data_IF_934181196454
#
_entry.id   IF_934181196454
#
_cell.length_a   1.000
_cell.length_b   1.000
_cell.length_c   1.000
_cell.angle_alpha   90.00
_cell.angle_beta   90.00
_cell.angle_gamma   90.00
#
_symmetry.space_group_name_H-M   'P 1'
#
loop_
_entity.id
_entity.type
_entity.pdbx_description
1 polymer ?
#
# COMPACT_ATOMS: atom_id res chain seq x y z
N UNK A 1 30.42 5.82 -3.36
CA UNK A 1 30.63 5.75 -2.17
C UNK A 1 28.68 5.55 -2.51
N UNK A 2 28.21 4.07 -2.11
CA UNK A 2 26.95 3.35 -1.90
C UNK A 2 26.17 4.28 -1.13
N UNK A 3 24.92 5.31 -1.53
CA UNK A 3 23.98 5.79 -0.91
C UNK A 3 23.12 4.33 -0.59
N UNK A 4 23.19 3.64 0.64
CA UNK A 4 22.43 2.53 0.77
C UNK A 4 21.14 3.13 1.89
N UNK A 5 21.08 4.19 2.14
CA UNK A 5 19.42 4.85 2.55
C UNK A 5 19.39 6.19 2.39
N UNK A 6 18.44 5.96 1.26
CA UNK A 6 17.49 7.54 0.48
C UNK A 6 16.06 7.17 0.39
N UNK A 7 15.50 7.84 1.14
CA UNK A 7 14.04 8.05 0.80
C UNK A 7 12.61 6.96 1.27
N UNK A 8 13.12 6.15 2.96
CA UNK A 8 11.96 5.84 3.25
C UNK A 8 11.01 6.66 4.00
N UNK A 9 11.82 7.81 4.80
CA UNK A 9 10.70 8.74 4.89
C UNK A 9 9.48 9.63 4.47
N UNK A 10 9.60 9.43 3.04
CA UNK A 10 8.05 9.39 1.86
C UNK A 10 7.49 8.04 1.76
N UNK A 11 8.29 7.03 2.03
CA UNK A 11 7.22 5.93 2.10
C UNK A 11 5.99 5.78 3.19
N UNK A 12 6.36 6.18 4.51
CA UNK A 12 5.98 5.50 5.43
C UNK A 12 4.44 6.85 5.86
N UNK A 13 5.25 8.55 5.17
CA UNK A 13 3.84 9.46 4.92
C UNK A 13 2.93 9.25 3.84
N UNK A 14 3.53 8.71 3.14
CA UNK A 14 2.38 8.02 1.72
C UNK A 14 1.57 6.76 2.55
N UNK A 15 2.20 6.13 3.10
CA UNK A 15 1.30 4.96 3.40
C UNK A 15 0.42 5.29 4.94
N UNK A 16 0.72 6.26 5.55
CA UNK A 16 -0.34 7.15 6.31
C UNK A 16 -1.47 7.88 5.78
N UNK A 17 -0.95 8.88 4.65
CA UNK A 17 -2.13 9.37 3.84
C UNK A 17 -2.75 8.82 3.19
N UNK A 18 -2.15 7.53 2.39
CA UNK A 18 -3.27 6.61 1.91
C UNK A 18 -4.21 6.01 2.76
N UNK A 19 -4.16 5.68 4.00
CA UNK A 19 -4.72 5.00 5.16
C UNK A 19 -5.68 6.22 5.51
N UNK A 20 -5.51 7.32 5.82
CA UNK A 20 -6.28 8.41 5.99
C UNK A 20 -7.09 8.93 4.93
N UNK A 21 -7.11 8.74 3.76
CA UNK A 21 -7.72 8.79 2.66
C UNK A 21 -8.69 7.65 2.58
N UNK A 22 -8.38 6.62 2.98
CA UNK A 22 -9.43 5.86 2.75
C UNK A 22 -10.48 5.44 4.11
N UNK A 23 -9.74 5.63 5.02
CA UNK A 23 -10.78 6.33 6.54
C UNK A 23 -11.80 7.43 6.23
N UNK A 24 -11.25 8.36 5.54
CA UNK A 24 -12.21 9.14 5.49
C UNK A 24 -13.07 9.35 4.14
N UNK A 25 -12.96 8.79 3.14
CA UNK A 25 -13.64 8.10 2.62
C UNK A 25 -14.85 7.22 2.69
N UNK A 26 -14.53 7.02 4.03
CA UNK A 26 -15.59 5.85 5.03
C UNK A 26 -15.33 4.31 4.80
N UNK A 27 -13.87 4.07 4.05
CA UNK A 27 -13.58 2.36 4.56
C UNK A 27 -13.47 2.44 6.03
N UNK A 28 -14.03 0.97 6.09
CA UNK A 28 -13.57 0.81 7.74
C UNK A 28 -12.24 -0.69 7.15
N UNK A 29 -11.97 -1.06 8.63
CA UNK A 29 -11.16 -1.59 9.38
C UNK A 29 -9.67 -1.57 8.33
N UNK A 30 -9.42 -0.47 8.46
CA UNK A 30 -8.50 0.81 7.85
C UNK A 30 -7.05 0.19 8.63
N UNK A 31 -6.10 -0.59 7.97
CA UNK A 31 -4.70 -1.13 8.32
C UNK A 31 -3.74 -0.71 7.65
N UNK A 32 -2.54 -0.30 8.13
CA UNK A 32 -1.69 0.54 7.52
C UNK A 32 0.12 0.12 8.08
N UNK A 33 0.88 -0.63 7.11
CA UNK A 33 2.37 -1.40 8.00
C UNK A 33 3.02 0.20 8.87
N UNK A 34 3.99 -0.26 9.17
CA UNK A 34 4.74 0.65 8.97
C UNK A 34 4.31 1.93 9.95
N UNK A 35 2.93 2.15 10.22
CA UNK A 35 2.32 3.38 10.79
C UNK A 35 2.02 3.40 12.02
N UNK A 36 2.40 4.13 13.15
CA UNK A 36 1.71 3.69 14.54
C UNK A 36 0.16 3.66 14.86
N UNK A 37 -0.40 4.50 13.96
CA UNK A 37 -1.62 5.10 14.42
C UNK A 37 -2.79 3.77 13.67
N UNK A 38 -2.53 3.14 13.01
CA UNK A 38 -3.16 1.77 12.56
C UNK A 38 -2.81 0.73 12.89
N UNK A 39 -3.57 -0.56 13.04
CA UNK A 39 -3.34 -2.14 13.20
C UNK A 39 -2.69 -2.32 11.95
N UNK A 40 -1.28 -3.19 12.00
CA UNK A 40 -0.92 -4.24 11.15
C UNK A 40 -1.64 -4.77 9.87
N UNK A 41 -1.24 -4.41 8.67
CA UNK A 41 -1.97 -5.41 7.59
C UNK A 41 -1.97 -7.08 7.71
N UNK A 42 -3.08 -7.82 7.35
CA UNK A 42 -2.43 -9.14 7.48
C UNK A 42 -1.81 -9.57 6.25
N UNK A 43 -1.42 -10.53 6.52
CA UNK A 43 -0.14 -11.11 5.01
C UNK A 43 -1.06 -11.77 4.28
N UNK A 44 -0.70 -11.44 2.94
CA UNK A 44 -1.42 -12.60 1.45
C UNK A 44 -0.01 -13.38 0.89
N UNK A 45 -0.40 -14.21 0.94
CA UNK A 45 0.81 -15.63 0.51
C UNK A 45 2.42 -15.43 1.20
N UNK A 46 2.56 -14.93 2.38
CA UNK A 46 3.79 -14.50 3.28
C UNK A 46 4.07 -12.91 3.06
N UNK A 47 3.52 -12.15 2.17
CA UNK A 47 3.98 -10.82 2.20
C UNK A 47 2.54 -10.19 2.62
N UNK A 48 3.34 -8.50 3.61
CA UNK A 48 2.13 -7.63 4.18
C UNK A 48 2.40 -6.20 3.02
N UNK A 49 1.06 -6.12 2.59
CA UNK A 49 0.67 -5.02 2.07
C UNK A 49 0.81 -4.11 2.89
N UNK A 50 0.93 -2.77 2.10
CA UNK A 50 1.36 -1.27 2.90
C UNK A 50 -0.18 -0.89 3.70
N UNK A 51 -0.88 -1.19 2.83
CA UNK A 51 -2.27 -0.46 3.27
C UNK A 51 -3.93 -1.46 2.73
N UNK A 52 -4.07 -1.92 3.37
CA UNK A 52 -6.07 -2.50 4.17
C UNK A 52 -6.94 -2.01 4.14
N UNK A 53 -8.39 -2.28 3.49
CA UNK A 53 -9.53 -1.51 3.87
C UNK A 53 -10.82 -2.55 4.04
N UNK A 54 -11.50 -2.17 4.26
CA UNK A 54 -13.08 -2.83 4.01
C UNK A 54 -13.97 -1.76 3.69
N UNK A 55 -14.27 -2.42 2.32
CA UNK A 55 -14.89 -1.33 1.25
C UNK A 55 -16.49 -1.46 1.07
N UNK A 56 -17.13 -0.14 1.53
CA UNK A 56 -18.37 0.04 1.06
C UNK A 56 -18.71 -0.33 -0.04
N UNK A 57 -18.10 -0.13 -0.98
CA UNK A 57 -18.50 -0.54 -2.26
C UNK A 57 -18.56 -1.71 -3.25
N UNK A 58 -17.61 -2.41 -2.31
CA UNK A 58 -17.52 -3.76 -3.11
C UNK A 58 -15.89 -4.35 -2.70
N UNK A 59 -15.15 -4.40 -3.67
CA UNK A 59 -14.19 -5.09 -3.44
C UNK A 59 -13.11 -4.13 -2.54
N UNK A 60 -12.15 -4.79 -1.57
CA UNK A 60 -11.53 -4.26 -0.54
C UNK A 60 -10.39 -3.98 -0.86
N UNK A 61 -9.57 -2.81 -1.18
CA UNK A 61 -8.30 -2.54 -1.70
C UNK A 61 -7.02 -3.17 -0.94
N UNK A 62 -6.42 -3.78 -1.11
CA UNK A 62 -5.01 -4.05 -0.57
C UNK A 62 -4.10 -3.47 -2.01
N UNK A 63 -3.32 -2.68 -1.35
CA UNK A 63 -2.22 -1.04 -1.51
C UNK A 63 -1.03 -1.81 -1.24
N UNK A 64 0.10 -1.63 -2.63
CA UNK A 64 0.89 -1.48 -2.61
C UNK A 64 1.69 0.40 -2.61
N UNK A 65 2.69 0.90 -2.56
CA UNK A 65 3.22 2.01 -2.40
C UNK A 65 4.83 1.76 -2.76
N UNK A 66 4.68 2.12 -3.99
CA UNK A 66 6.23 2.23 -4.12
C UNK A 66 6.58 3.50 -4.77
N UNK A 67 7.51 4.27 -4.29
CA UNK A 67 8.51 5.36 -4.36
C UNK A 67 9.01 5.66 -5.35
N UNK A 68 9.66 4.45 -6.48
CA UNK A 68 10.07 4.37 -7.43
C UNK A 68 9.24 5.01 -8.45
N UNK A 69 9.97 5.40 -9.65
CA UNK A 69 9.83 5.63 -11.38
C UNK A 69 9.58 4.49 -11.51
N UNK A 70 9.96 3.18 -11.28
CA UNK A 70 10.29 2.21 -12.01
C UNK A 70 9.92 0.43 -11.35
N UNK A 71 8.63 -0.15 -11.12
CA UNK A 71 9.03 -1.18 -10.31
C UNK A 71 10.04 -2.21 -10.52
N UNK A 72 10.77 -1.99 -9.77
CA UNK A 72 11.72 -2.51 -9.68
C UNK A 72 11.32 -4.80 -9.72
N UNK A 73 12.64 -5.66 -10.09
CA UNK A 73 12.27 -6.86 -9.84
C UNK A 73 11.82 -7.73 -8.46
N UNK A 74 11.97 -7.28 -7.77
CA UNK A 74 11.56 -7.15 -5.89
C UNK A 74 10.61 -6.87 -5.86
N UNK A 75 9.86 -5.86 -6.20
CA UNK A 75 8.70 -5.29 -6.27
C UNK A 75 7.63 -5.61 -7.06
N UNK A 76 7.99 -6.31 -8.33
CA UNK A 76 7.25 -7.35 -9.01
C UNK A 76 7.30 -7.99 -8.29
N UNK A 77 7.75 -9.07 -7.96
CA UNK A 77 7.91 -10.02 -7.20
C UNK A 77 6.90 -10.07 -5.72
N UNK A 78 6.78 -8.85 -4.97
CA UNK A 78 6.00 -8.74 -4.11
C UNK A 78 4.55 -8.38 -4.73
N UNK A 79 4.11 -7.78 -5.50
CA UNK A 79 3.04 -7.62 -6.39
C UNK A 79 2.68 -9.12 -6.64
N UNK A 80 3.48 -9.59 -7.25
CA UNK A 80 3.04 -11.18 -7.76
C UNK A 80 2.63 -11.95 -6.82
N UNK A 81 3.52 -12.52 -5.38
CA UNK A 81 2.65 -12.64 -4.38
C UNK A 81 1.83 -12.45 -3.96
N UNK A 82 1.94 -10.98 -3.29
CA UNK A 82 0.50 -10.66 -3.04
C UNK A 82 -0.63 -10.47 -3.50
N UNK A 83 -0.81 -10.87 -5.35
CA UNK A 83 -1.69 -10.62 -6.19
C UNK A 83 -2.63 -12.35 -5.78
N UNK A 84 -1.63 -13.06 -5.75
CA UNK A 84 -1.73 -14.58 -5.65
C UNK A 84 -2.60 -15.26 -4.39
N UNK A 85 -2.38 -14.31 -3.08
CA UNK A 85 -2.98 -14.58 -2.18
C UNK A 85 -3.64 -13.70 -2.08
N UNK A 86 -4.96 -12.83 -2.45
CA UNK A 86 -5.57 -12.42 -2.68
C UNK A 86 -7.00 -13.25 -2.32
N UNK A 87 -7.98 -12.62 -1.90
CA UNK A 87 -9.51 -13.40 -1.54
C UNK A 87 -10.48 -12.76 -2.49
N UNK A 88 -11.42 -13.24 -3.02
CA UNK A 88 -11.87 -12.75 -4.46
C UNK A 88 -12.72 -11.48 -4.27
N UNK A 89 -12.70 -11.12 -2.85
CA UNK A 89 -13.43 -9.89 -2.95
C UNK A 89 -12.39 -8.71 -2.57
N UNK A 90 -10.87 -8.68 -2.71
CA UNK A 90 -9.76 -8.09 -2.84
C UNK A 90 -9.12 -7.86 -3.30
N UNK A 91 -8.78 -6.61 -4.03
CA UNK A 91 -8.18 -6.24 -5.51
C UNK A 91 -6.70 -5.70 -5.10
N UNK A 92 -5.87 -6.02 -5.42
CA UNK A 92 -4.53 -5.26 -5.20
C UNK A 92 -4.45 -4.14 -6.38
N UNK A 93 -3.98 -2.92 -5.59
CA UNK A 93 -3.54 -1.60 -6.14
C UNK A 93 -1.99 -1.65 -6.08
N UNK A 94 -1.68 -1.25 -7.10
CA UNK A 94 -0.18 -0.44 -6.67
C UNK A 94 -0.13 0.98 -7.32
N UNK A 95 0.09 1.75 -6.24
CA UNK A 95 0.35 3.14 -6.75
C UNK A 95 2.39 3.73 -6.64
N UNK A 96 2.47 4.17 -7.98
CA UNK A 96 3.88 4.82 -8.01
C UNK A 96 3.98 5.58 -7.93
N UNK A 97 5.16 6.13 -7.95
CA UNK A 97 5.60 7.86 -7.91
C UNK A 97 5.25 9.00 -8.94
N UNK A 98 5.19 8.13 -10.23
CA UNK A 98 4.41 9.01 -11.29
C UNK A 98 2.95 8.91 -11.39
N UNK A 99 2.43 8.06 -10.39
CA UNK A 99 0.90 8.38 -10.38
C UNK A 99 0.72 9.70 -9.29
N UNK A 100 0.58 10.70 -9.80
CA UNK A 100 0.22 12.23 -9.30
C UNK A 100 -1.00 12.45 -8.89
N UNK A 101 -1.56 11.35 -8.79
CA UNK A 101 -3.21 11.24 -8.32
C UNK A 101 -3.58 11.90 -6.84
N UNK A 102 -2.28 11.74 -6.13
CA UNK A 102 -2.82 12.35 -5.00
C UNK A 102 -1.25 12.81 -4.16
N UNK A 103 -0.59 13.63 -4.85
CA UNK A 103 0.43 14.86 -4.56
C UNK A 103 0.01 15.86 -4.51
N UNK A 104 -1.24 16.89 -4.41
CA UNK A 104 -1.62 17.63 -4.81
C UNK A 104 -3.21 17.92 -4.13
N UNK A 105 -3.08 17.93 -2.86
CA UNK A 105 -3.92 18.96 -2.10
C UNK A 105 -2.99 19.83 -1.47
#
# INVERSE_FOLDING_TARGET
>A
MFNLFGNDEGHDDRVEAQADLLRGLGYSDVRADHTSEYPDPKKRNGRVPDVTADSPFGRDPVVEIDTGTTTSKRDQRQLDDLSSGLDLDESLIQIDDDDRLFGGW
#
